data_IF_824339801972
#
_entry.id   IF_824339801972
#
_cell.length_a   1.000
_cell.length_b   1.000
_cell.length_c   1.000
_cell.angle_alpha   90.00
_cell.angle_beta   90.00
_cell.angle_gamma   90.00
#
_symmetry.space_group_name_H-M   'P 1'
#
loop_
_entity.id
_entity.type
_entity.pdbx_description
1 polymer ?
#
# COMPACT_ATOMS: atom_id res chain seq x y z
N UNK A 1 0.88 10.47 30.29
CA UNK A 1 -0.15 9.47 29.77
C UNK A 1 0.14 9.72 28.48
N UNK A 2 0.36 9.11 27.60
CA UNK A 2 0.67 8.79 25.98
C UNK A 2 -0.85 8.47 25.49
N UNK A 3 -1.22 9.01 24.85
CA UNK A 3 -1.92 8.48 23.76
C UNK A 3 -0.70 8.00 22.65
N UNK A 4 -0.80 6.45 22.51
CA UNK A 4 -0.42 5.46 21.54
C UNK A 4 -1.20 5.88 20.24
N UNK A 5 -0.13 6.92 19.42
CA UNK A 5 -1.22 7.13 17.61
C UNK A 5 -0.92 5.85 17.23
N UNK A 6 -1.88 4.62 17.01
CA UNK A 6 -1.74 3.37 16.30
C UNK A 6 -1.81 3.56 15.15
N UNK A 7 -0.66 3.16 14.50
CA UNK A 7 -0.31 3.29 12.86
C UNK A 7 -2.01 3.06 11.76
N UNK A 8 -2.00 3.91 11.46
CA UNK A 8 -3.18 4.12 10.42
C UNK A 8 -3.18 2.92 9.39
N UNK A 9 -3.32 1.63 9.70
CA UNK A 9 -3.39 0.52 8.93
C UNK A 9 -4.54 0.92 8.31
N UNK A 10 -5.17 0.58 6.78
CA UNK A 10 -6.47 1.27 6.20
C UNK A 10 -7.51 0.71 6.76
N UNK A 11 -8.10 1.64 7.77
CA UNK A 11 -9.24 1.40 8.37
C UNK A 11 -10.53 0.91 7.67
N UNK A 12 -10.57 0.25 6.93
CA UNK A 12 -11.59 -0.45 6.44
C UNK A 12 -12.29 -0.54 7.77
N UNK A 13 -13.65 0.68 8.17
CA UNK A 13 -14.19 0.71 9.51
C UNK A 13 -14.54 -1.30 9.58
N UNK A 14 -14.11 -1.35 11.14
CA UNK A 14 -14.68 -2.82 11.37
C UNK A 14 -15.91 -3.31 11.19
N UNK A 15 -17.08 -2.20 11.17
CA UNK A 15 -18.26 -1.96 10.94
C UNK A 15 -18.42 -2.53 9.02
N UNK A 16 -17.56 -1.87 8.36
CA UNK A 16 -17.85 -2.08 6.87
C UNK A 16 -17.68 -3.41 6.39
N UNK A 17 -16.65 -4.30 7.16
CA UNK A 17 -16.26 -5.56 6.92
C UNK A 17 -16.82 -6.67 7.02
N UNK A 18 -17.49 -6.08 8.59
CA UNK A 18 -18.40 -7.15 9.03
C UNK A 18 -19.91 -7.07 8.14
N UNK A 19 -20.34 -5.67 7.90
CA UNK A 19 -21.53 -5.29 6.84
C UNK A 19 -20.96 -6.70 5.31
N UNK A 20 -19.60 -5.85 4.97
CA UNK A 20 -19.84 -7.17 3.93
C UNK A 20 -19.51 -8.39 3.93
N UNK A 21 -19.39 -9.04 5.28
CA UNK A 21 -19.64 -10.38 4.89
C UNK A 21 -20.55 -10.83 5.58
N UNK A 22 -21.71 -10.22 6.25
CA UNK A 22 -22.73 -10.63 6.10
C UNK A 22 -24.27 -10.63 4.97
N UNK A 23 -23.41 -8.85 4.33
CA UNK A 23 -24.62 -8.80 3.03
C UNK A 23 -24.05 -9.78 2.00
N UNK A 24 -22.80 -10.41 1.92
CA UNK A 24 -22.53 -11.07 0.72
C UNK A 24 -22.00 -12.07 1.59
N UNK A 25 -22.68 -13.20 2.29
CA UNK A 25 -21.86 -14.43 2.76
C UNK A 25 -20.64 -15.53 1.93
N UNK A 26 -20.83 -15.46 0.46
CA UNK A 26 -20.22 -16.09 -0.45
C UNK A 26 -18.64 -14.73 -0.71
N UNK A 27 -18.41 -13.74 -0.49
CA UNK A 27 -17.01 -12.70 -0.58
C UNK A 27 -16.37 -13.48 0.31
N UNK A 28 -15.25 -14.10 -0.49
CA UNK A 28 -13.50 -14.26 0.20
C UNK A 28 -13.01 -12.87 0.70
N UNK A 29 -12.25 -12.74 1.90
CA UNK A 29 -10.82 -12.36 2.16
C UNK A 29 -10.08 -12.83 1.79
N UNK A 30 -9.11 -12.33 1.16
CA UNK A 30 -7.50 -12.79 0.58
C UNK A 30 -6.79 -12.29 1.47
N UNK A 31 -5.94 -12.13 2.88
CA UNK A 31 -4.79 -11.93 3.44
C UNK A 31 -3.99 -12.75 4.25
N UNK A 32 -2.42 -12.24 4.27
CA UNK A 32 -1.78 -12.50 4.70
C UNK A 32 -1.88 -12.73 6.06
N UNK A 33 -1.22 -14.00 6.79
CA UNK A 33 -1.54 -14.30 8.16
C UNK A 33 -1.85 -13.33 9.34
N UNK A 34 -0.69 -12.24 9.17
CA UNK A 34 -0.89 -11.38 10.52
C UNK A 34 -1.49 -10.57 10.31
N UNK A 35 -2.70 -10.44 9.12
CA UNK A 35 -4.17 -9.86 9.27
C UNK A 35 -5.07 -11.03 9.81
N UNK A 36 -5.62 -12.32 10.17
CA UNK A 36 -6.31 -12.93 10.14
C UNK A 36 -6.95 -12.51 11.74
N UNK A 37 -5.94 -11.96 12.52
CA UNK A 37 -6.58 -11.82 13.84
C UNK A 37 -7.86 -10.61 13.55
N UNK A 38 -7.42 -9.71 12.67
CA UNK A 38 -8.05 -8.27 12.91
C UNK A 38 -9.10 -8.83 11.96
N UNK A 39 -9.34 -9.51 10.94
CA UNK A 39 -10.73 -10.06 10.41
C UNK A 39 -11.63 -10.34 11.22
N UNK A 40 -11.12 -10.91 11.94
CA UNK A 40 -12.06 -11.84 12.85
C UNK A 40 -12.40 -10.79 14.02
N UNK A 41 -11.28 -10.26 14.35
CA UNK A 41 -12.35 -8.98 15.31
C UNK A 41 -13.33 -8.09 14.67
N UNK A 42 -13.12 -7.79 13.54
CA UNK A 42 -13.58 -6.88 12.47
C UNK A 42 -15.40 -7.59 12.47
N UNK A 43 -15.32 -9.40 12.82
CA UNK A 43 -16.67 -10.16 12.86
C UNK A 43 -16.32 -10.42 10.80
N UNK A 44 -15.36 -10.41 10.62
CA UNK A 44 -15.26 -11.67 9.53
C UNK A 44 -15.20 -13.47 9.65
N UNK A 45 -16.11 -13.96 9.55
CA UNK A 45 -16.17 -15.75 9.37
C UNK A 45 -14.97 -16.15 9.04
N UNK A 46 -14.18 -16.94 9.81
CA UNK A 46 -12.88 -17.49 9.74
C UNK A 46 -12.97 -18.12 8.10
N UNK A 47 -14.20 -18.91 7.75
CA UNK A 47 -14.51 -19.63 6.70
C UNK A 47 -14.82 -18.67 5.15
N UNK A 48 -14.34 -17.57 5.42
CA UNK A 48 -14.53 -16.70 4.76
C UNK A 48 -12.97 -16.09 4.59
N UNK A 49 -12.09 -16.65 5.11
CA UNK A 49 -10.79 -15.90 5.27
C UNK A 49 -9.39 -16.72 4.53
N UNK A 50 -9.18 -16.25 3.40
CA UNK A 50 -8.14 -17.06 2.41
C UNK A 50 -6.97 -16.45 2.97
N UNK A 51 -5.79 -17.19 3.87
CA UNK A 51 -4.69 -17.08 4.21
C UNK A 51 -3.57 -17.18 3.00
N UNK A 52 -2.88 -16.19 2.59
CA UNK A 52 -2.02 -16.00 1.59
C UNK A 52 -0.66 -16.07 2.15
N UNK A 53 0.17 -16.63 1.54
CA UNK A 53 1.70 -16.73 1.53
C UNK A 53 2.63 -16.18 0.48
N UNK A 54 3.56 -15.22 0.82
CA UNK A 54 4.52 -14.05 -0.05
C UNK A 54 5.14 -15.17 -0.64
N UNK A 55 5.11 -14.77 -2.05
CA UNK A 55 5.20 -15.09 -3.47
C UNK A 55 4.68 -16.36 -3.79
N UNK A 56 3.78 -16.92 -3.60
CA UNK A 56 2.50 -18.27 -3.75
C UNK A 56 1.74 -17.62 -4.80
N UNK A 57 1.43 -17.96 -5.76
CA UNK A 57 -0.10 -17.65 -6.57
C UNK A 57 -1.01 -18.49 -6.06
N UNK A 58 -1.82 -17.68 -6.12
CA UNK A 58 -3.02 -18.27 -5.88
C UNK A 58 -4.70 -18.03 -6.75
N UNK A 59 -5.51 -19.20 -7.26
CA UNK A 59 -5.94 -18.69 -8.26
C UNK A 59 -7.71 -18.57 -7.73
N UNK A 60 -8.41 -17.40 -8.26
CA UNK A 60 -9.58 -17.04 -7.85
C UNK A 60 -11.00 -17.29 -9.11
N UNK A 61 -10.17 -17.83 -10.27
CA UNK A 61 -11.34 -17.97 -11.14
C UNK A 61 -11.24 -16.49 -12.27
N UNK A 62 -11.47 -15.71 -11.63
CA UNK A 62 -11.25 -14.58 -12.47
C UNK A 62 -10.17 -13.81 -12.45
N UNK A 63 -9.09 -14.30 -11.46
CA UNK A 63 -7.63 -13.79 -11.34
C UNK A 63 -6.34 -14.31 -10.87
N UNK A 64 -5.68 -14.78 -11.04
CA UNK A 64 -4.51 -14.91 -9.99
C UNK A 64 -3.87 -14.30 -9.12
N UNK A 65 -3.63 -14.15 -8.21
CA UNK A 65 -2.95 -13.16 -6.93
C UNK A 65 -1.68 -13.56 -6.38
N UNK A 66 -0.55 -12.84 -6.42
CA UNK A 66 0.78 -13.22 -5.71
C UNK A 66 1.09 -12.29 -4.98
N UNK A 67 1.12 -12.20 -3.61
CA UNK A 67 1.37 -11.57 -2.71
C UNK A 67 3.44 -10.73 -2.59
N UNK A 68 3.76 -10.22 -2.38
CA UNK A 68 4.90 -9.35 -2.66
C UNK A 68 5.21 -8.67 -1.39
N UNK A 69 6.76 -9.09 -0.51
CA UNK A 69 7.11 -8.53 0.40
C UNK A 69 7.12 -7.18 0.35
N UNK A 70 6.80 -6.41 1.09
CA UNK A 70 6.66 -4.57 1.07
C UNK A 70 7.55 -4.51 2.46
N UNK A 71 8.29 -3.58 2.61
CA UNK A 71 9.27 -2.38 3.38
C UNK A 71 8.46 -1.78 4.29
N UNK A 72 8.09 -1.86 5.86
CA UNK A 72 7.10 -0.83 6.56
C UNK A 72 7.48 -0.96 8.12
N UNK A 73 7.07 -0.50 8.50
CA UNK A 73 7.26 -0.83 10.23
C UNK A 73 6.58 -1.38 10.71
N UNK A 74 5.11 -2.05 10.13
CA UNK A 74 4.28 -2.78 10.24
C UNK A 74 4.48 -4.27 9.25
N UNK A 75 4.21 -5.82 9.58
CA UNK A 75 3.96 -6.45 8.72
C UNK A 75 2.88 -6.09 7.22
N UNK A 76 3.62 -5.62 6.25
CA UNK A 76 2.67 -5.76 5.12
C UNK A 76 2.98 -6.80 3.64
N UNK A 77 2.60 -6.30 2.57
CA UNK A 77 2.73 -7.04 1.38
C UNK A 77 1.53 -5.88 0.15
N UNK A 78 2.85 -6.20 -1.07
CA UNK A 78 1.78 -5.92 -1.97
C UNK A 78 1.23 -7.04 -2.70
N UNK A 79 0.40 -6.62 -4.14
CA UNK A 79 0.06 -7.74 -5.16
C UNK A 79 0.69 -7.32 -6.08
N UNK A 80 0.75 -8.56 -7.07
CA UNK A 80 0.81 -8.93 -8.27
C UNK A 80 -0.56 -9.87 -8.73
N UNK A 81 -1.21 -9.21 -9.60
CA UNK A 81 -2.56 -9.58 -10.06
C UNK A 81 -2.42 -9.54 -11.15
N UNK A 82 -2.66 -10.95 -11.36
CA UNK A 82 -3.03 -11.18 -12.97
C UNK A 82 -4.69 -11.73 -13.99
N UNK A 83 -5.26 -11.02 -14.54
CA UNK A 83 -6.48 -10.95 -14.84
C UNK A 83 -6.39 -11.92 -16.57
N UNK A 84 -7.04 -12.27 -17.11
CA UNK A 84 -7.15 -12.78 -18.19
C UNK A 84 -6.82 -11.75 -19.61
N UNK A 85 -7.26 -10.27 -19.01
CA UNK A 85 -7.17 -9.43 -20.31
C UNK A 85 -6.02 -8.35 -19.77
N UNK A 86 -5.29 -8.62 -18.53
CA UNK A 86 -3.75 -7.67 -17.81
C UNK A 86 -3.76 -7.85 -16.28
N UNK A 87 -2.25 -7.03 -16.37
CA UNK A 87 -1.69 -7.34 -14.67
C UNK A 87 -1.61 -5.94 -14.42
N UNK A 88 -2.13 -6.17 -12.80
CA UNK A 88 -1.83 -5.00 -11.78
C UNK A 88 -0.89 -5.44 -10.83
N UNK A 89 -0.08 -4.26 -10.63
CA UNK A 89 0.49 -4.08 -9.50
C UNK A 89 0.42 -3.21 -8.80
N UNK A 90 0.16 -3.74 -7.36
CA UNK A 90 0.35 -2.92 -6.34
C UNK A 90 0.83 -2.87 -5.16
N UNK A 91 1.69 -1.86 -4.65
CA UNK A 91 2.33 -1.81 -3.57
C UNK A 91 1.86 -0.46 -2.79
N UNK A 92 1.80 0.04 -1.45
CA UNK A 92 1.48 1.01 -0.74
C UNK A 92 1.73 0.77 0.61
N UNK A 93 2.32 2.13 1.11
CA UNK A 93 3.06 1.95 2.89
C UNK A 93 3.90 0.81 2.69
N UNK A 94 4.87 1.10 1.88
CA UNK A 94 6.64 0.91 1.64
C UNK A 94 7.64 1.51 1.88
N UNK A 95 8.63 1.53 2.34
CA UNK A 95 10.04 2.46 1.83
C UNK A 95 10.68 1.96 0.83
N UNK A 96 10.37 1.16 -0.06
CA UNK A 96 11.24 0.78 -1.64
C UNK A 96 10.58 -0.49 -1.90
N UNK A 97 11.18 -0.49 -3.23
CA UNK A 97 10.82 -2.10 -3.80
C UNK A 97 12.17 -2.50 -4.02
N UNK A 98 13.13 -2.86 -3.19
CA UNK A 98 14.41 -3.33 -3.72
C UNK A 98 14.01 -5.03 -3.66
N UNK A 99 14.36 -5.53 -4.88
CA UNK A 99 14.22 -7.02 -5.37
C UNK A 99 12.73 -7.40 -5.62
N UNK A 100 12.18 -6.52 -5.71
CA UNK A 100 10.74 -6.28 -6.64
C UNK A 100 10.93 -6.18 -8.02
N UNK A 101 10.26 -6.84 -8.96
CA UNK A 101 10.40 -7.07 -10.47
C UNK A 101 8.77 -7.19 -10.87
N UNK A 102 8.43 -6.03 -11.55
CA UNK A 102 6.54 -6.30 -12.21
C UNK A 102 6.79 -5.85 -13.63
N UNK A 103 7.86 -6.40 -14.19
CA UNK A 103 7.93 -5.98 -15.58
C UNK A 103 6.78 -6.43 -16.85
N UNK A 104 6.42 -5.40 -17.39
CA UNK A 104 5.08 -5.13 -18.47
C UNK A 104 3.46 -5.39 -17.95
N UNK A 105 3.37 -4.97 -16.84
CA UNK A 105 2.45 -4.65 -16.25
C UNK A 105 1.38 -3.55 -16.92
N UNK A 106 0.19 -3.73 -17.05
CA UNK A 106 -0.54 -3.31 -17.95
C UNK A 106 -0.95 -1.72 -17.03
N UNK A 107 -1.26 -1.73 -15.18
CA UNK A 107 -1.41 -0.87 -14.48
C UNK A 107 -0.39 -1.26 -13.40
N UNK A 108 0.09 0.08 -13.24
CA UNK A 108 0.87 0.54 -11.86
C UNK A 108 0.18 0.98 -10.58
N UNK A 109 -0.14 0.64 -9.77
CA UNK A 109 -0.92 1.16 -8.51
C UNK A 109 0.47 1.36 -7.15
N UNK A 110 0.92 2.46 -7.55
CA UNK A 110 2.34 2.20 -6.75
C UNK A 110 2.10 3.65 -5.59
N UNK A 111 2.68 3.23 -4.35
CA UNK A 111 2.65 4.93 -3.41
C UNK A 111 3.59 5.45 -4.32
N UNK A 112 3.33 7.19 -3.49
CA UNK A 112 4.22 8.38 -4.48
C UNK A 112 4.14 9.15 -3.02
N UNK A 113 4.25 8.67 -1.69
CA UNK A 113 4.03 9.73 -0.79
C UNK A 113 4.69 11.46 -0.39
N UNK A 114 5.72 11.04 -1.07
CA UNK A 114 6.52 12.64 -0.93
C UNK A 114 7.68 13.07 -1.98
N UNK A 115 8.05 14.26 -1.96
CA UNK A 115 8.72 14.76 -2.62
C UNK A 115 10.11 14.74 -2.23
N UNK A 116 10.95 14.82 -2.49
CA UNK A 116 12.45 14.24 -1.62
C UNK A 116 13.29 15.39 -1.31
N UNK A 117 12.91 16.98 -1.91
CA UNK A 117 13.34 17.98 -1.64
C UNK A 117 12.27 18.75 -0.96
N UNK A 118 10.76 18.58 -0.81
CA UNK A 118 9.82 19.20 0.03
C UNK A 118 9.85 19.02 1.18
N UNK A 119 10.28 17.26 1.36
CA UNK A 119 10.35 16.85 3.15
C UNK A 119 11.47 17.00 3.55
N UNK A 120 12.88 17.28 3.27
CA UNK A 120 14.00 17.47 3.77
C UNK A 120 13.96 19.18 4.15
N UNK A 121 13.27 19.79 3.21
CA UNK A 121 13.15 21.42 3.67
C UNK A 121 11.76 21.16 4.67
N UNK A 122 10.83 20.57 4.95
CA UNK A 122 10.26 20.61 6.46
C UNK A 122 10.62 20.44 6.95
N UNK A 123 11.28 19.22 7.18
CA UNK A 123 12.76 18.74 8.14
C UNK A 123 13.56 19.88 9.06
N UNK A 124 14.05 20.28 8.02
CA UNK A 124 15.30 21.30 8.09
C UNK A 124 14.24 22.44 8.71
N UNK A 125 13.50 23.00 8.62
CA UNK A 125 12.30 23.99 9.00
C UNK A 125 12.24 23.90 10.66
N UNK A 126 11.34 22.57 10.91
CA UNK A 126 11.09 22.47 11.81
C UNK A 126 12.50 22.01 13.10
N UNK A 127 13.28 21.60 12.60
CA UNK A 127 14.42 21.38 13.26
C UNK A 127 15.16 22.54 13.48
N UNK A 128 14.81 23.68 13.27
CA UNK A 128 15.24 25.25 13.62
C UNK A 128 14.46 25.93 14.32
N UNK A 129 12.93 25.43 14.49
CA UNK A 129 11.96 26.08 15.26
C UNK A 129 11.45 25.17 16.70
N UNK A 130 12.90 24.23 16.68
CA UNK A 130 12.16 22.88 18.10
C UNK A 130 11.31 21.87 17.72
N UNK A 131 10.58 22.13 16.69
CA UNK A 131 9.53 21.23 16.69
C UNK A 131 10.03 19.92 16.28
N UNK A 132 8.77 18.66 16.74
CA UNK A 132 8.84 17.70 16.39
C UNK A 132 8.51 17.38 14.59
N UNK A 133 9.53 16.95 13.92
CA UNK A 133 8.87 16.68 12.25
C UNK A 133 8.74 15.33 12.13
N UNK A 134 8.03 14.82 12.21
CA UNK A 134 6.87 13.34 12.03
C UNK A 134 7.37 12.69 10.20
N UNK A 135 7.92 13.95 9.48
CA UNK A 135 8.47 13.86 8.19
C UNK A 135 9.35 12.64 8.00
N UNK A 136 10.47 12.76 9.18
CA UNK A 136 11.58 12.32 9.53
C UNK A 136 10.65 10.01 9.45
N UNK A 137 9.91 10.34 9.99
CA UNK A 137 9.04 8.71 10.61
C UNK A 137 8.70 8.38 8.54
N UNK A 138 8.03 9.10 8.38
CA UNK A 138 7.32 9.71 6.69
C UNK A 138 8.54 8.42 5.88
N UNK A 139 9.81 9.59 5.73
CA UNK A 139 11.05 9.38 4.85
C UNK A 139 11.03 7.74 5.64
N UNK A 140 11.28 7.20 6.56
CA UNK A 140 11.67 5.67 6.87
C UNK A 140 10.60 4.40 6.73
N UNK A 141 9.39 5.18 6.36
CA UNK A 141 7.85 4.31 6.09
C UNK A 141 7.74 4.06 4.94
N UNK A 142 7.75 5.84 4.28
CA UNK A 142 6.82 5.41 2.51
C UNK A 142 8.03 5.44 1.44
N UNK A 143 7.33 5.45 0.13
CA UNK A 143 7.96 5.42 -0.70
C UNK A 143 7.86 7.23 -1.23
N UNK A 144 9.02 7.63 -1.78
CA UNK A 144 9.19 8.78 -2.33
C UNK A 144 8.58 8.40 -3.87
N UNK A 145 8.31 9.59 -4.59
CA UNK A 145 8.22 10.37 -5.76
C UNK A 145 8.94 9.33 -6.68
N UNK A 146 10.01 10.13 -5.98
CA UNK A 146 11.07 9.72 -7.21
C UNK A 146 11.43 8.06 -7.19
N UNK A 147 11.66 7.29 -6.08
CA UNK A 147 11.50 5.74 -6.12
C UNK A 147 10.60 5.24 -6.64
N UNK A 148 9.69 5.60 -6.38
CA UNK A 148 8.07 5.53 -7.31
C UNK A 148 8.07 5.64 -8.73
N UNK A 149 8.86 6.43 -9.71
CA UNK A 149 9.06 7.23 -10.74
C UNK A 149 10.00 5.93 -11.33
N UNK A 150 11.09 5.77 -10.44
CA UNK A 150 12.13 4.86 -10.85
C UNK A 150 11.72 3.73 -10.89
N UNK A 151 11.33 2.80 -10.20
CA UNK A 151 10.43 1.49 -10.18
C UNK A 151 9.61 1.20 -11.51
N UNK A 152 8.68 2.30 -11.57
CA UNK A 152 7.64 2.07 -12.99
C UNK A 152 8.61 2.43 -14.21
N UNK A 153 9.37 3.34 -14.33
CA UNK A 153 10.49 3.57 -15.35
C UNK A 153 11.18 2.28 -15.66
N UNK A 154 11.44 1.39 -14.99
CA UNK A 154 12.07 0.21 -15.24
C UNK A 154 11.41 -0.81 -15.28
N UNK A 155 10.33 -1.32 -15.12
CA UNK A 155 9.40 -1.92 -15.20
C UNK A 155 8.14 -1.88 -16.30
N UNK A 156 8.04 -0.57 -16.32
CA UNK A 156 6.98 -0.29 -17.57
C UNK A 156 6.79 -0.52 -18.80
N UNK A 157 6.03 -1.30 -19.17
CA UNK A 157 6.35 -1.64 -20.96
C UNK A 157 4.68 -0.63 -21.48
N UNK A 158 5.62 -0.94 -23.37
CA UNK A 158 4.55 0.02 -24.06
C UNK A 158 2.97 -0.37 -23.78
N UNK A 159 2.46 0.78 -23.50
CA UNK A 159 1.15 0.78 -23.48
C UNK A 159 0.17 0.76 -22.08
N UNK A 160 1.83 0.25 -21.03
CA UNK A 160 1.52 0.52 -19.40
C UNK A 160 0.82 1.86 -19.17
N UNK A 161 0.22 1.91 -17.51
CA UNK A 161 -0.34 2.78 -17.35
C UNK A 161 -0.03 3.10 -15.44
N UNK A 162 -0.29 4.03 -15.13
CA UNK A 162 0.20 3.86 -13.55
C UNK A 162 -0.35 4.75 -12.71
N UNK A 163 -0.66 4.56 -11.49
CA UNK A 163 -1.51 5.62 -10.35
C UNK A 163 -0.99 5.72 -8.81
N UNK A 164 -0.51 6.60 -8.74
CA UNK A 164 0.64 7.08 -7.57
C UNK A 164 -0.57 7.03 -6.49
N UNK A 165 -0.12 6.39 -5.39
CA UNK A 165 -1.43 6.05 -3.70
C UNK A 165 -0.86 6.80 -2.98
N UNK A 166 -1.08 7.17 -1.94
CA UNK A 166 -1.09 7.51 -0.79
C UNK A 166 0.07 8.37 -0.84
N UNK A 167 -0.84 9.44 -1.64
CA UNK A 167 -0.20 10.46 -1.77
C UNK A 167 -0.22 11.73 -1.14
N UNK A 168 0.49 12.81 0.30
CA UNK A 168 0.40 13.19 0.95
C UNK A 168 0.01 14.50 0.05
N UNK A 169 -0.90 15.22 0.83
CA UNK A 169 -1.89 16.36 0.46
C UNK A 169 -1.24 17.54 1.10
N UNK A 170 -0.92 18.43 0.87
CA UNK A 170 -0.35 19.76 1.36
C UNK A 170 -1.36 20.25 1.74
N UNK A 171 -0.94 20.92 2.79
CA UNK A 171 -2.22 22.16 3.42
C UNK A 171 -3.35 22.80 2.60
N UNK A 172 -2.34 23.38 0.94
CA UNK A 172 -2.96 24.21 -0.04
C UNK A 172 -4.22 23.27 -1.24
N UNK A 173 -3.69 21.70 -0.35
CA UNK A 173 -4.96 21.07 -1.44
C UNK A 173 -4.10 20.52 -2.66
N UNK A 174 -2.90 20.76 -3.06
CA UNK A 174 -2.19 20.02 -3.83
C UNK A 174 -1.68 18.51 -4.10
N UNK A 175 -2.39 17.65 -4.95
CA UNK A 175 -1.52 16.52 -4.39
C UNK A 175 -0.03 16.36 -5.32
N UNK A 176 0.39 15.44 -4.72
CA UNK A 176 2.06 14.99 -5.48
C UNK A 176 1.64 14.71 -6.80
N UNK A 177 1.72 15.28 -7.72
CA UNK A 177 1.80 15.02 -8.81
C UNK A 177 0.82 15.40 -10.00
N UNK A 178 0.40 16.51 -9.40
CA UNK A 178 -0.73 17.45 -10.16
C UNK A 178 0.03 18.39 -11.07
N UNK A 179 0.82 18.65 -11.90
CA UNK A 179 1.45 19.64 -12.74
C UNK A 179 1.80 18.82 -13.97
#
# INVERSE_FOLDING_TARGET
MGLDASPTAWVVRKNTLRRLANERPTLRFACCRWLVADLVAAGVPTRNIDVLEIGIMYGYGICNVIPVPLVHNAPNCGYKIHFPIGKVFYATDTNNLNGITARHYDLYMVEANYEDEVIKAKIAEKKATGEYAYEVRAMHNHLSKAKCDDFIYRNIGPGGEYVYLHCHVDEEGDRCGES
#
